data_IF_301758887666
#
_entry.id   IF_301758887666
#
_cell.length_a   1.000
_cell.length_b   1.000
_cell.length_c   1.000
_cell.angle_alpha   90.00
_cell.angle_beta   90.00
_cell.angle_gamma   90.00
#
_symmetry.space_group_name_H-M   'P 1'
#
loop_
_entity.id
_entity.type
_entity.pdbx_description
1 polymer ?
#
# COMPACT_ATOMS: atom_id res chain seq x y z
N UNK A 1 54.72 5.43 22.69
CA UNK A 1 55.16 6.16 21.39
C UNK A 1 54.07 7.13 21.63
N UNK A 2 54.77 8.15 21.48
CA UNK A 2 53.73 9.32 21.67
C UNK A 2 53.48 10.36 19.52
N UNK A 3 52.57 10.83 19.52
CA UNK A 3 52.42 12.14 18.97
C UNK A 3 52.30 11.79 17.23
N UNK A 4 51.74 12.42 16.58
CA UNK A 4 50.94 13.84 15.83
C UNK A 4 49.96 13.05 14.48
N UNK A 5 48.79 13.31 14.95
CA UNK A 5 48.24 15.05 14.13
C UNK A 5 48.54 15.23 13.06
N UNK A 6 47.44 15.31 12.03
CA UNK A 6 47.07 15.66 11.17
C UNK A 6 45.72 15.56 10.24
N UNK A 7 45.18 16.68 10.59
CA UNK A 7 44.06 17.39 9.21
C UNK A 7 44.54 18.57 9.10
N UNK A 8 43.67 19.07 7.76
CA UNK A 8 42.22 19.88 8.02
C UNK A 8 41.51 19.94 6.46
N UNK A 9 40.76 20.45 6.52
CA UNK A 9 39.58 21.24 5.40
C UNK A 9 39.32 20.62 4.44
N UNK A 10 37.87 21.27 3.75
CA UNK A 10 36.62 22.20 4.60
C UNK A 10 36.04 22.32 3.11
N UNK A 11 34.78 22.33 2.81
CA UNK A 11 33.84 22.05 1.68
C UNK A 11 32.35 22.39 2.15
N UNK A 12 31.91 22.75 3.07
CA UNK A 12 30.88 23.27 3.47
C UNK A 12 30.03 24.73 3.12
N UNK A 13 29.49 24.47 2.14
CA UNK A 13 28.45 25.86 1.65
C UNK A 13 26.89 26.03 2.28
N UNK A 14 27.05 27.37 2.96
CA UNK A 14 26.03 27.53 3.78
C UNK A 14 24.60 28.55 2.69
N UNK A 15 23.75 27.55 2.79
CA UNK A 15 22.18 28.13 1.25
C UNK A 15 22.19 29.13 1.91
N UNK A 16 21.96 30.36 0.48
CA UNK A 16 21.29 32.10 1.43
C UNK A 16 19.60 32.02 1.47
N UNK A 17 19.86 32.68 3.08
CA UNK A 17 17.70 32.79 3.16
C UNK A 17 17.89 34.36 2.05
N UNK A 18 17.10 33.86 1.30
CA UNK A 18 16.14 34.82 0.70
C UNK A 18 15.15 35.93 1.63
N UNK A 19 15.07 37.09 2.28
CA UNK A 19 13.94 37.65 3.05
C UNK A 19 13.57 38.11 1.41
N UNK A 20 11.92 37.72 1.23
CA UNK A 20 10.79 38.59 0.89
C UNK A 20 9.84 39.20 1.79
N UNK A 21 9.48 40.42 1.74
CA UNK A 21 8.74 41.81 1.61
C UNK A 21 7.81 41.42 0.86
N UNK A 22 6.46 41.29 1.31
CA UNK A 22 5.48 42.47 1.18
C UNK A 22 4.08 42.64 2.42
N UNK A 23 3.60 43.61 2.60
CA UNK A 23 3.72 44.97 2.09
C UNK A 23 2.10 45.36 2.74
N UNK A 24 2.95 46.71 3.63
CA UNK A 24 2.01 47.37 4.46
C UNK A 24 0.69 47.86 3.32
N UNK A 25 -0.92 47.30 3.99
CA UNK A 25 -1.76 47.66 3.59
C UNK A 25 -2.90 48.46 4.59
N UNK A 26 -2.96 49.68 4.66
CA UNK A 26 -4.07 50.55 5.17
C UNK A 26 -5.23 49.95 5.48
N UNK A 27 -4.93 50.91 6.86
CA UNK A 27 -7.23 50.84 7.19
C UNK A 27 -7.32 52.24 8.75
N UNK A 28 -7.77 52.88 7.99
CA UNK A 28 -7.50 53.94 9.06
C UNK A 28 -8.17 54.21 10.52
N UNK A 29 -7.89 54.25 11.75
CA UNK A 29 -8.75 54.37 12.26
C UNK A 29 -9.50 55.43 12.60
N UNK A 30 -10.50 55.39 13.17
CA UNK A 30 -11.75 56.18 13.26
C UNK A 30 -11.43 58.08 13.75
N UNK A 31 -11.86 59.06 13.26
CA UNK A 31 -11.99 60.07 14.24
C UNK A 31 -12.87 61.00 13.35
N UNK A 32 -14.14 61.71 13.70
CA UNK A 32 -15.18 62.76 13.44
C UNK A 32 -16.25 61.84 13.42
N UNK A 33 -16.95 62.61 13.68
CA UNK A 33 -17.82 63.91 13.76
C UNK A 33 -18.94 63.42 14.81
N UNK A 34 -18.67 64.57 16.44
CA UNK A 34 -20.70 64.61 16.89
C UNK A 34 -21.52 65.76 16.10
N UNK A 35 -22.76 65.62 16.16
CA UNK A 35 -23.64 66.72 15.82
C UNK A 35 -24.89 66.22 15.76
N UNK A 36 -25.83 66.20 16.54
CA UNK A 36 -27.15 66.28 16.68
C UNK A 36 -27.69 67.79 17.17
N UNK A 37 -28.18 68.14 15.95
CA UNK A 37 -29.05 69.24 15.97
C UNK A 37 -29.76 69.64 16.85
N UNK A 38 -29.61 70.34 17.63
CA UNK A 38 -31.22 71.55 18.61
C UNK A 38 -32.01 72.15 17.26
N UNK A 39 -33.11 71.73 17.55
CA UNK A 39 -34.29 72.66 16.62
C UNK A 39 -34.96 73.46 17.37
N UNK A 40 -34.96 74.63 17.87
CA UNK A 40 -35.91 75.52 18.89
C UNK A 40 -37.31 75.42 18.19
N UNK A 41 -38.35 75.84 18.04
CA UNK A 41 -39.80 76.02 17.79
C UNK A 41 -40.73 76.11 18.64
N UNK A 42 -41.42 77.49 19.05
CA UNK A 42 -41.98 77.82 20.01
C UNK A 42 -43.70 77.68 20.13
N UNK A 43 -44.26 78.02 20.72
CA UNK A 43 -45.15 77.14 21.46
C UNK A 43 -46.84 76.98 20.81
N UNK A 44 -47.44 75.98 21.07
CA UNK A 44 -48.88 76.19 20.90
C UNK A 44 -49.62 75.85 22.33
N UNK A 45 -50.07 76.74 23.19
CA UNK A 45 -51.39 76.82 24.16
C UNK A 45 -52.16 75.64 24.04
N UNK A 46 -52.30 74.41 24.80
CA UNK A 46 -53.19 73.30 25.32
C UNK A 46 -53.48 74.18 26.54
N UNK A 47 -54.59 74.38 27.00
CA UNK A 47 -55.68 74.39 27.99
C UNK A 47 -55.67 73.36 29.22
N UNK A 48 -54.87 73.30 30.19
CA UNK A 48 -54.74 72.63 31.38
C UNK A 48 -56.37 72.43 31.68
N UNK A 49 -57.16 71.47 31.58
CA UNK A 49 -58.53 70.67 32.29
C UNK A 49 -57.64 69.93 33.60
N UNK A 50 -58.11 70.25 34.14
CA UNK A 50 -57.79 69.82 35.78
C UNK A 50 -58.79 68.56 35.89
N UNK A 51 -58.65 67.56 35.54
CA UNK A 51 -59.02 66.39 36.33
C UNK A 51 -58.29 66.08 37.25
N UNK A 52 -59.79 65.14 37.98
CA UNK A 52 -59.21 64.12 39.65
C UNK A 52 -58.64 63.84 39.53
N UNK A 53 -57.60 63.90 40.91
CA UNK A 53 -56.21 63.08 40.97
C UNK A 53 -56.42 61.82 40.91
N UNK A 54 -56.07 61.28 39.57
CA UNK A 54 -55.52 59.83 39.38
C UNK A 54 -54.52 59.32 40.28
N UNK A 55 -55.19 58.37 41.01
CA UNK A 55 -54.67 57.56 42.07
C UNK A 55 -53.27 56.57 41.95
N UNK A 56 -51.57 57.70 42.14
CA UNK A 56 -50.61 56.96 41.38
C UNK A 56 -50.13 55.74 42.52
N UNK A 57 -50.87 54.35 41.58
CA UNK A 57 -50.82 53.21 41.65
C UNK A 57 -48.85 52.80 41.53
N UNK A 58 -48.42 52.90 42.69
CA UNK A 58 -47.12 52.64 42.96
C UNK A 58 -46.80 51.13 41.90
N UNK A 59 -45.78 51.43 41.28
CA UNK A 59 -45.15 50.36 40.72
C UNK A 59 -44.96 49.27 41.10
N UNK A 60 -45.40 47.89 40.17
CA UNK A 60 -45.08 46.56 41.02
C UNK A 60 -43.79 45.88 41.11
N UNK A 61 -43.84 46.18 42.64
CA UNK A 61 -42.66 45.79 43.39
C UNK A 61 -42.06 44.44 42.60
N UNK A 62 -41.03 44.71 41.73
CA UNK A 62 -40.28 43.72 41.30
C UNK A 62 -39.74 42.84 42.37
N UNK A 63 -40.77 41.00 42.42
CA UNK A 63 -39.93 40.36 42.88
C UNK A 63 -38.64 39.93 42.51
N UNK A 64 -37.61 40.42 43.01
CA UNK A 64 -36.35 39.88 42.50
C UNK A 64 -36.61 38.57 43.57
N UNK A 65 -36.93 37.73 42.41
CA UNK A 65 -36.60 35.64 42.69
C UNK A 65 -35.60 35.78 43.19
N UNK A 66 -35.06 35.19 43.92
CA UNK A 66 -33.49 34.98 44.44
C UNK A 66 -33.44 33.59 44.23
N UNK A 67 -33.01 33.08 43.43
CA UNK A 67 -32.95 31.81 42.56
C UNK A 67 -32.22 30.95 43.95
N UNK A 68 -32.76 30.43 45.00
CA UNK A 68 -32.07 29.29 45.87
C UNK A 68 -30.75 29.03 45.09
N UNK A 69 -29.96 29.16 45.98
CA UNK A 69 -28.41 28.04 45.42
C UNK A 69 -29.07 26.50 45.09
N UNK A 70 -29.88 26.34 45.42
CA UNK A 70 -30.31 24.31 45.35
C UNK A 70 -30.99 24.34 44.19
N UNK A 71 -31.89 25.75 43.71
CA UNK A 71 -32.98 25.55 41.97
C UNK A 71 -31.58 25.49 41.25
N UNK A 72 -30.25 26.81 41.63
CA UNK A 72 -29.22 27.23 40.22
C UNK A 72 -28.59 25.80 40.40
N UNK A 73 -28.47 25.03 41.28
CA UNK A 73 -27.21 23.39 41.33
C UNK A 73 -27.75 22.38 40.53
N UNK A 74 -29.15 22.15 40.89
CA UNK A 74 -30.08 21.53 39.97
C UNK A 74 -30.14 21.73 38.23
N UNK A 75 -30.34 23.23 38.35
CA UNK A 75 -30.41 23.72 36.77
C UNK A 75 -29.07 23.77 36.35
N UNK A 76 -27.79 23.83 36.74
CA UNK A 76 -26.68 23.57 36.42
C UNK A 76 -26.37 21.74 35.93
N UNK A 77 -26.83 20.70 36.75
CA UNK A 77 -26.84 19.61 37.24
C UNK A 77 -27.59 18.94 35.81
N UNK A 78 -29.08 19.63 35.32
CA UNK A 78 -29.65 18.94 34.53
C UNK A 78 -28.69 19.84 32.99
N UNK A 79 -27.72 20.49 32.88
CA UNK A 79 -27.90 21.35 32.20
C UNK A 79 -26.39 20.68 31.67
N UNK A 80 -25.57 20.44 32.73
CA UNK A 80 -24.28 19.44 32.45
C UNK A 80 -24.64 17.88 31.99
N UNK A 81 -26.15 17.56 32.46
CA UNK A 81 -26.49 16.29 32.43
C UNK A 81 -26.89 16.21 30.78
N UNK A 82 -27.58 17.81 30.24
CA UNK A 82 -28.19 17.75 28.80
C UNK A 82 -26.90 17.75 27.60
N UNK A 83 -25.84 18.83 28.56
CA UNK A 83 -24.48 18.54 27.93
C UNK A 83 -23.18 17.41 27.66
N UNK A 84 -23.86 16.74 28.16
CA UNK A 84 -23.11 15.39 28.03
C UNK A 84 -23.85 14.41 26.66
N UNK A 85 -25.46 14.40 26.82
CA UNK A 85 -26.17 13.90 25.86
C UNK A 85 -25.52 14.23 24.45
N UNK A 86 -25.25 15.24 24.33
CA UNK A 86 -25.06 16.01 22.84
C UNK A 86 -23.54 15.51 22.36
N UNK A 87 -22.71 14.44 23.11
CA UNK A 87 -21.41 13.78 22.69
C UNK A 87 -21.73 12.65 21.28
N UNK A 88 -23.05 12.33 21.24
CA UNK A 88 -23.26 11.23 20.40
C UNK A 88 -23.77 11.77 18.96
N UNK A 89 -24.01 12.51 19.01
CA UNK A 89 -24.53 12.67 17.63
C UNK A 89 -23.70 12.83 16.44
N UNK A 90 -22.35 12.59 16.40
CA UNK A 90 -21.30 13.27 15.52
C UNK A 90 -20.77 12.03 14.80
N UNK A 91 -21.36 11.20 15.28
CA UNK A 91 -20.41 9.81 14.55
C UNK A 91 -20.87 9.17 13.35
N UNK A 92 -20.15 9.40 12.20
CA UNK A 92 -20.84 8.64 10.98
C UNK A 92 -20.31 7.65 10.84
N UNK A 93 -21.29 6.81 10.56
CA UNK A 93 -21.83 5.00 10.07
C UNK A 93 -21.43 5.14 8.35
N UNK A 94 -20.70 3.76 8.56
CA UNK A 94 -20.72 3.50 7.24
C UNK A 94 -21.08 1.83 7.27
N UNK A 95 -22.30 1.04 7.03
CA UNK A 95 -22.67 -0.01 7.14
C UNK A 95 -22.97 -1.03 5.14
N UNK A 96 -22.37 -2.67 5.70
CA UNK A 96 -22.12 -2.94 3.93
C UNK A 96 -22.53 -4.61 4.48
N UNK A 97 -22.34 -5.04 3.38
CA UNK A 97 -22.10 -6.56 3.17
C UNK A 97 -21.54 -7.02 2.16
N UNK A 98 -20.76 -7.96 2.54
CA UNK A 98 -19.54 -8.94 2.11
C UNK A 98 -19.90 -10.19 1.34
N UNK A 99 -20.17 -10.64 -0.06
CA UNK A 99 -21.17 -11.83 -0.41
C UNK A 99 -20.13 -11.95 -1.67
N UNK A 100 -20.12 -13.27 -1.59
CA UNK A 100 -19.40 -13.66 -3.37
C UNK A 100 -20.34 -13.66 -4.29
N UNK A 101 -19.54 -14.39 -5.82
CA UNK A 101 -20.50 -14.57 -6.59
C UNK A 101 -21.64 -14.83 -6.73
N UNK A 102 -21.94 -16.08 -6.22
CA UNK A 102 -22.79 -16.68 -6.02
C UNK A 102 -24.25 -15.83 -4.97
N UNK A 103 -23.51 -14.87 -4.37
CA UNK A 103 -24.87 -14.32 -3.98
C UNK A 103 -24.44 -14.71 -1.99
N UNK A 104 -23.98 -15.65 -1.76
CA UNK A 104 -23.85 -15.94 -0.36
C UNK A 104 -23.48 -15.28 0.30
N UNK A 105 -23.67 -14.98 1.56
CA UNK A 105 -22.92 -13.93 2.16
C UNK A 105 -21.67 -14.80 3.32
N UNK A 106 -20.17 -13.79 3.12
CA UNK A 106 -19.38 -14.29 3.72
C UNK A 106 -19.09 -13.93 5.29
N UNK A 107 -18.83 -14.56 6.00
CA UNK A 107 -18.34 -14.54 7.25
C UNK A 107 -17.29 -14.09 7.82
N UNK A 108 -16.93 -13.23 8.74
CA UNK A 108 -15.51 -13.36 9.16
C UNK A 108 -14.69 -12.46 8.05
N UNK A 109 -14.88 -11.67 7.22
CA UNK A 109 -14.48 -11.26 6.17
C UNK A 109 -13.81 -9.89 7.18
N UNK A 110 -12.51 -9.67 6.73
CA UNK A 110 -11.73 -8.70 7.58
C UNK A 110 -11.66 -7.40 6.83
N UNK A 111 -12.63 -6.11 6.92
CA UNK A 111 -12.52 -5.07 6.48
C UNK A 111 -12.11 -3.74 7.11
N UNK A 112 -10.81 -3.75 6.45
CA UNK A 112 -9.56 -2.59 6.78
C UNK A 112 -9.97 -1.46 6.05
N UNK A 113 -10.43 -0.07 7.14
CA UNK A 113 -10.56 1.28 6.27
C UNK A 113 -9.64 1.90 6.49
N UNK A 114 -8.79 2.90 5.65
CA UNK A 114 -7.65 3.75 5.43
C UNK A 114 -8.12 5.43 5.17
N UNK A 115 -8.19 5.92 6.18
CA UNK A 115 -7.89 7.41 5.67
C UNK A 115 -6.44 7.97 6.59
N UNK A 116 -6.20 8.37 5.63
CA UNK A 116 -4.84 9.21 6.35
C UNK A 116 -4.54 11.12 7.27
N UNK A 117 -5.85 11.50 6.95
CA UNK A 117 -6.89 12.34 7.11
C UNK A 117 -7.36 12.57 8.71
N UNK A 118 -7.51 11.73 8.94
CA UNK A 118 -8.64 10.63 10.35
C UNK A 118 -7.33 10.39 11.19
N UNK A 119 -8.14 10.80 12.04
CA UNK A 119 -7.77 9.92 13.94
C UNK A 119 -8.37 8.91 14.08
N UNK A 120 -8.26 7.80 14.67
CA UNK A 120 -7.42 7.07 13.84
C UNK A 120 -7.45 6.69 12.04
N UNK A 121 -6.16 7.27 11.90
CA UNK A 121 -5.95 6.72 10.09
C UNK A 121 -6.56 5.08 9.73
N UNK A 122 -6.89 4.47 10.28
CA UNK A 122 -6.40 3.13 10.07
C UNK A 122 -7.77 2.50 11.35
N UNK A 123 -9.33 1.93 10.62
CA UNK A 123 -9.97 1.06 11.11
C UNK A 123 -10.25 -0.04 10.90
N UNK A 124 -9.92 -1.09 11.73
CA UNK A 124 -11.18 -2.33 11.50
C UNK A 124 -12.07 -3.11 11.82
N UNK A 125 -12.70 -4.07 10.83
CA UNK A 125 -14.14 -4.26 11.02
C UNK A 125 -14.32 -5.75 10.25
N UNK A 126 -15.00 -6.80 11.07
CA UNK A 126 -15.24 -8.00 10.74
C UNK A 126 -16.74 -8.42 10.31
N UNK A 127 -16.98 -9.21 9.49
CA UNK A 127 -18.22 -9.14 8.90
C UNK A 127 -19.10 -10.57 9.62
N UNK A 128 -20.15 -9.96 10.43
CA UNK A 128 -20.79 -11.72 10.67
C UNK A 128 -21.50 -12.30 10.08
N UNK A 129 -22.36 -13.20 11.11
CA UNK A 129 -22.44 -14.97 9.93
C UNK A 129 -23.50 -14.74 8.37
N UNK A 130 -24.25 -13.29 8.65
CA UNK A 130 -24.63 -12.64 7.62
C UNK A 130 -24.43 -11.80 6.41
N UNK A 131 -22.72 -11.98 6.90
CA UNK A 131 -21.53 -11.30 5.89
C UNK A 131 -21.94 -9.82 6.29
N UNK A 132 -22.88 -8.98 7.06
CA UNK A 132 -22.86 -7.51 7.46
C UNK A 132 -21.65 -7.05 8.30
N UNK A 133 -21.34 -6.03 8.30
CA UNK A 133 -20.37 -5.01 8.69
C UNK A 133 -20.60 -3.53 9.21
N UNK A 134 -20.38 -3.30 10.14
CA UNK A 134 -20.70 -1.55 10.09
C UNK A 134 -19.35 -1.35 11.14
N UNK A 135 -18.81 0.01 10.44
CA UNK A 135 -17.77 1.22 11.15
C UNK A 135 -18.75 2.20 11.74
N UNK A 136 -18.38 2.39 13.28
CA UNK A 136 -19.16 3.44 13.90
C UNK A 136 -17.76 4.50 14.25
N UNK A 137 -18.23 5.50 14.38
CA UNK A 137 -17.49 7.12 14.50
C UNK A 137 -16.56 6.95 13.55
N UNK A 138 -16.45 6.84 12.09
CA UNK A 138 -15.65 7.10 11.20
C UNK A 138 -15.62 8.83 10.98
N UNK A 139 -14.51 9.50 10.57
CA UNK A 139 -14.19 10.57 10.32
C UNK A 139 -14.81 10.73 9.19
N UNK A 140 -15.07 12.00 8.99
CA UNK A 140 -15.40 12.53 7.63
C UNK A 140 -13.67 12.68 6.41
N UNK A 141 -14.30 12.34 5.02
CA UNK A 141 -13.31 12.49 4.38
C UNK A 141 -13.02 11.30 3.28
N UNK A 142 -12.55 11.03 2.74
CA UNK A 142 -12.14 9.80 1.87
C UNK A 142 -11.90 8.53 2.50
N UNK A 143 -12.57 7.48 2.48
CA UNK A 143 -12.09 5.99 3.32
C UNK A 143 -11.80 5.14 2.04
N UNK A 144 -10.69 4.79 2.05
CA UNK A 144 -10.43 3.29 1.76
C UNK A 144 -10.37 2.76 2.29
N UNK A 145 -11.66 1.25 1.70
CA UNK A 145 -11.83 0.16 2.47
C UNK A 145 -11.27 -1.09 1.69
N UNK A 146 -10.63 -1.58 2.30
CA UNK A 146 -10.08 -3.28 1.72
C UNK A 146 -10.79 -4.45 2.23
N UNK A 147 -11.48 -4.96 1.80
CA UNK A 147 -12.02 -6.45 2.18
C UNK A 147 -11.02 -7.57 2.01
N UNK A 148 -10.52 -8.11 3.31
CA UNK A 148 -9.81 -9.41 2.78
C UNK A 148 -10.28 -10.76 3.60
N UNK A 149 -10.41 -11.57 2.96
CA UNK A 149 -11.68 -12.92 2.86
C UNK A 149 -10.58 -14.13 2.69
N UNK A 150 -9.74 -14.89 3.43
CA UNK A 150 -8.80 -16.17 3.08
C UNK A 150 -9.46 -16.86 2.18
N UNK A 151 -9.36 -16.88 1.02
CA UNK A 151 -9.48 -17.76 -0.52
C UNK A 151 -10.27 -16.87 -1.37
N UNK A 152 -10.57 -15.72 -1.09
CA UNK A 152 -10.98 -14.37 -1.90
C UNK A 152 -10.36 -13.53 -2.15
N UNK A 153 -10.45 -13.11 -3.25
CA UNK A 153 -9.67 -11.91 -3.78
C UNK A 153 -9.81 -10.51 -2.98
N UNK A 154 -8.68 -9.73 -3.09
CA UNK A 154 -8.86 -8.79 -2.05
C UNK A 154 -9.89 -7.52 -2.65
N UNK A 155 -10.61 -6.81 -2.31
CA UNK A 155 -11.36 -6.00 -2.82
C UNK A 155 -11.42 -4.41 -2.25
N UNK A 156 -11.10 -3.64 -2.99
CA UNK A 156 -10.46 -2.11 -2.68
C UNK A 156 -11.49 -1.31 -2.90
N UNK A 157 -12.61 -0.66 -2.58
CA UNK A 157 -13.47 0.32 -2.84
C UNK A 157 -13.31 1.61 -2.21
N UNK A 158 -13.18 3.18 -2.76
CA UNK A 158 -13.42 4.16 -1.76
C UNK A 158 -14.68 4.81 -1.94
N UNK A 159 -14.84 5.56 -0.50
CA UNK A 159 -16.31 6.38 -0.13
C UNK A 159 -15.89 7.28 0.41
N UNK A 160 -16.53 8.39 0.07
CA UNK A 160 -16.65 9.86 0.76
C UNK A 160 -17.46 9.67 2.19
N UNK A 161 -17.36 9.76 3.01
CA UNK A 161 -17.92 9.61 4.61
C UNK A 161 -18.43 10.62 5.06
N UNK A 162 -19.79 10.88 5.46
CA UNK A 162 -19.78 12.49 5.99
C UNK A 162 -20.13 12.27 7.25
N UNK A 163 -20.34 13.32 7.67
CA UNK A 163 -21.00 13.26 9.28
C UNK A 163 -22.24 13.79 9.38
N UNK A 164 -22.74 14.24 8.40
CA UNK A 164 -24.45 14.50 8.46
C UNK A 164 -24.81 14.30 7.49
N UNK A 165 -25.86 13.34 7.71
CA UNK A 165 -26.69 12.70 6.44
C UNK A 165 -26.01 11.13 6.34
N UNK A 166 -26.88 10.44 5.17
CA UNK A 166 -26.97 9.12 5.24
C UNK A 166 -25.60 9.20 4.69
N UNK A 167 -25.10 8.19 4.45
CA UNK A 167 -23.63 7.19 4.09
C UNK A 167 -23.85 6.38 3.31
N UNK A 168 -23.44 5.91 2.14
CA UNK A 168 -23.70 5.24 1.33
C UNK A 168 -23.47 3.75 1.52
N UNK A 169 -24.00 2.68 1.58
CA UNK A 169 -23.75 1.55 1.98
C UNK A 169 -22.41 1.03 1.17
N UNK A 170 -21.76 0.20 1.49
CA UNK A 170 -20.74 -0.61 1.43
C UNK A 170 -20.69 -2.24 0.85
N UNK A 171 -21.77 -2.32 -0.26
CA UNK A 171 -22.09 -4.19 -0.37
C UNK A 171 -20.52 -4.17 -2.29
N UNK A 172 -20.08 -5.03 -0.91
CA UNK A 172 -18.64 -5.98 -1.69
C UNK A 172 -18.73 -7.10 -2.15
N UNK A 173 -18.95 -7.35 -3.73
CA UNK A 173 -18.96 -8.70 -4.44
C UNK A 173 -17.38 -9.08 -4.49
N UNK A 174 -16.82 -9.96 -3.45
CA UNK A 174 -15.90 -11.10 -3.51
C UNK A 174 -15.42 -12.03 -4.83
N UNK A 175 -14.48 -12.14 -5.45
CA UNK A 175 -14.72 -13.43 -5.87
C UNK A 175 -13.57 -14.55 -5.93
N UNK A 176 -14.25 -15.48 -5.98
CA UNK A 176 -13.27 -16.53 -5.13
C UNK A 176 -11.81 -16.48 -6.22
N UNK A 177 -10.65 -16.70 -5.03
CA UNK A 177 -9.50 -16.61 -6.00
C UNK A 177 -9.65 -18.28 -6.48
N UNK A 178 -9.77 -18.32 -7.70
CA UNK A 178 -9.46 -19.44 -8.73
C UNK A 178 -8.08 -19.42 -8.84
N UNK A 179 -7.69 -20.37 -7.94
CA UNK A 179 -6.16 -21.25 -8.19
C UNK A 179 -6.75 -21.70 -9.77
N UNK A 180 -5.87 -20.95 -11.17
CA UNK A 180 -5.62 -21.34 -12.55
C UNK A 180 -4.48 -22.22 -11.27
N UNK A 181 -4.09 -23.79 -11.98
CA UNK A 181 -3.05 -24.42 -11.88
C UNK A 181 -1.71 -23.93 -12.23
N UNK A 182 -0.57 -23.45 -11.83
CA UNK A 182 0.49 -22.46 -11.89
C UNK A 182 1.14 -22.95 -13.44
N UNK A 183 0.76 -22.36 -14.16
CA UNK A 183 0.86 -21.95 -15.45
C UNK A 183 2.45 -21.94 -15.82
N UNK A 184 3.05 -22.86 -16.21
CA UNK A 184 4.35 -23.18 -15.89
C UNK A 184 5.24 -24.49 -15.83
N UNK A 185 6.36 -24.78 -15.81
CA UNK A 185 6.82 -25.96 -16.44
C UNK A 185 6.66 -26.71 -14.74
N UNK A 186 6.09 -26.57 -14.15
CA UNK A 186 5.81 -26.85 -12.26
C UNK A 186 4.26 -27.07 -12.51
N UNK A 187 3.04 -27.08 -13.57
CA UNK A 187 1.96 -26.49 -13.24
C UNK A 187 1.10 -27.70 -12.66
N UNK A 188 2.09 -29.05 -13.04
CA UNK A 188 0.89 -30.52 -12.56
C UNK A 188 2.08 -31.07 -11.81
N UNK A 189 2.28 -30.35 -11.40
CA UNK A 189 3.90 -31.03 -9.95
C UNK A 189 3.12 -30.83 -8.83
N UNK A 190 2.69 -32.11 -7.90
CA UNK A 190 2.89 -31.72 -6.03
C UNK A 190 4.08 -31.34 -5.90
N UNK A 191 4.15 -29.85 -5.18
CA UNK A 191 5.43 -28.77 -4.65
C UNK A 191 5.49 -29.29 -3.42
N UNK A 192 4.74 -30.17 -2.32
CA UNK A 192 4.60 -30.69 -1.31
C UNK A 192 5.71 -32.00 -1.56
N UNK A 193 5.45 -32.74 -2.62
CA UNK A 193 6.28 -33.97 -2.99
C UNK A 193 7.24 -34.11 -3.46
N UNK A 194 7.43 -32.56 -4.08
CA UNK A 194 8.65 -32.55 -5.29
C UNK A 194 9.80 -31.66 -3.75
N UNK A 195 9.94 -31.07 -2.71
CA UNK A 195 9.93 -30.31 -1.70
C UNK A 195 10.92 -31.41 -0.61
N UNK A 196 9.93 -32.79 -0.52
CA UNK A 196 10.18 -33.77 0.46
C UNK A 196 11.12 -34.52 -0.60
N UNK A 197 11.19 -34.69 -1.96
CA UNK A 197 12.12 -35.31 -2.55
C UNK A 197 13.30 -34.60 -3.01
N UNK A 198 13.19 -33.44 -2.68
CA UNK A 198 14.47 -32.38 -2.78
C UNK A 198 15.45 -32.70 -1.61
N UNK A 199 14.43 -33.12 -0.29
CA UNK A 199 14.96 -33.06 0.84
C UNK A 199 15.98 -34.33 1.22
N UNK A 200 15.01 -35.33 0.63
CA UNK A 200 15.27 -36.87 0.72
C UNK A 200 16.76 -36.87 -0.49
N UNK A 201 17.11 -36.32 -1.47
CA UNK A 201 18.30 -36.42 -2.05
C UNK A 201 19.25 -35.90 -1.06
N UNK A 202 19.15 -34.72 -0.33
CA UNK A 202 20.02 -33.68 0.11
C UNK A 202 20.73 -34.64 1.45
N UNK A 203 19.73 -35.42 1.78
CA UNK A 203 19.99 -36.15 2.67
C UNK A 203 20.72 -37.30 2.78
N UNK A 204 20.32 -37.96 1.74
CA UNK A 204 21.86 -39.07 1.03
C UNK A 204 23.09 -38.13 0.60
N UNK A 205 23.06 -37.34 0.26
CA UNK A 205 24.17 -36.55 0.07
C UNK A 205 24.99 -36.01 0.84
N UNK A 206 24.44 -35.82 2.22
CA UNK A 206 24.79 -35.72 3.61
C UNK A 206 25.79 -36.81 4.48
N UNK A 207 24.37 -37.64 3.86
CA UNK A 207 24.96 -39.44 4.14
C UNK A 207 26.34 -39.84 3.47
N UNK A 208 26.99 -38.80 2.36
CA UNK A 208 27.81 -39.38 1.73
C UNK A 208 27.42 -40.69 0.60
N UNK A 209 26.13 -41.01 0.53
CA UNK A 209 25.48 -42.12 -0.24
C UNK A 209 25.34 -41.33 -1.75
N UNK A 210 26.29 -41.15 -2.40
CA UNK A 210 26.46 -40.22 -3.74
C UNK A 210 25.25 -40.82 -4.59
N UNK A 211 25.31 -42.20 -4.90
CA UNK A 211 24.99 -43.20 -6.10
C UNK A 211 23.16 -42.69 -5.70
N UNK A 212 22.71 -42.58 -4.31
CA UNK A 212 21.59 -42.83 -4.40
C UNK A 212 21.13 -41.22 -4.29
N UNK A 213 22.06 -40.46 -4.01
CA UNK A 213 21.42 -39.36 -3.97
C UNK A 213 21.25 -38.84 -5.26
N UNK A 214 21.76 -39.29 -6.80
CA UNK A 214 22.23 -39.18 -8.29
C UNK A 214 21.07 -39.67 -8.30
N UNK A 215 20.11 -41.01 -8.06
CA UNK A 215 19.15 -41.89 -8.67
C UNK A 215 18.08 -40.77 -8.28
N UNK A 216 17.76 -40.15 -6.91
CA UNK A 216 16.70 -39.26 -6.60
C UNK A 216 16.69 -37.98 -7.39
N UNK A 217 17.73 -37.52 -7.62
CA UNK A 217 17.94 -36.46 -8.72
C UNK A 217 17.85 -36.41 -9.83
N UNK A 218 18.21 -37.31 -10.50
CA UNK A 218 17.92 -37.99 -11.78
C UNK A 218 16.26 -38.00 -12.02
N UNK A 219 15.78 -38.74 -10.92
CA UNK A 219 14.30 -38.45 -11.38
C UNK A 219 13.10 -37.36 -10.98
N UNK A 220 13.80 -36.47 -10.39
CA UNK A 220 13.35 -34.93 -10.16
C UNK A 220 13.18 -34.31 -11.65
N UNK A 221 15.19 -34.21 -12.49
CA UNK A 221 15.22 -33.89 -13.33
C UNK A 221 14.25 -34.29 -14.84
N UNK A 222 13.88 -35.97 -14.76
CA UNK A 222 13.02 -36.45 -15.16
C UNK A 222 12.06 -35.83 -15.67
N UNK A 223 11.17 -35.45 -14.23
CA UNK A 223 9.75 -34.72 -14.59
C UNK A 223 9.83 -33.50 -14.68
N UNK A 224 11.03 -32.86 -14.16
CA UNK A 224 11.06 -31.51 -14.72
C UNK A 224 12.60 -31.23 -14.65
N UNK A 225 12.43 -31.28 -16.18
CA UNK A 225 13.68 -30.87 -16.86
C UNK A 225 14.40 -29.42 -17.08
N UNK A 226 12.80 -28.81 -16.85
CA UNK A 226 13.50 -26.84 -16.69
C UNK A 226 14.02 -26.85 -15.32
N UNK A 227 13.93 -26.94 -14.62
CA UNK A 227 14.68 -27.28 -12.59
C UNK A 227 16.17 -27.29 -12.92
N UNK A 228 16.82 -26.22 -13.12
CA UNK A 228 18.46 -26.21 -13.57
C UNK A 228 19.13 -26.10 -12.38
N UNK A 229 18.43 -26.21 -11.29
CA UNK A 229 19.41 -26.55 -9.96
C UNK A 229 19.33 -27.78 -9.84
N UNK A 230 18.78 -28.88 -10.25
CA UNK A 230 18.82 -29.89 -10.31
C UNK A 230 20.10 -30.44 -10.85
N UNK A 231 19.97 -30.20 -12.16
CA UNK A 231 20.91 -30.19 -13.36
C UNK A 231 22.47 -29.78 -12.77
N UNK A 232 22.26 -28.53 -11.74
CA UNK A 232 23.80 -28.08 -11.10
C UNK A 232 24.04 -29.34 -9.98
N UNK A 233 23.19 -30.00 -9.02
CA UNK A 233 23.62 -30.77 -7.86
C UNK A 233 24.16 -31.79 -8.44
N UNK A 234 23.71 -32.56 -9.50
CA UNK A 234 23.95 -34.09 -10.42
C UNK A 234 24.93 -33.39 -10.94
N UNK A 235 25.75 -32.34 -11.65
CA UNK A 235 27.06 -32.08 -11.63
C UNK A 235 27.99 -31.81 -10.67
N UNK A 236 27.94 -31.55 -9.36
CA UNK A 236 28.17 -31.34 -8.15
C UNK A 236 28.64 -33.21 -7.92
N UNK A 237 27.66 -33.37 -7.61
CA UNK A 237 27.86 -35.17 -7.04
C UNK A 237 28.29 -36.30 -8.18
N UNK A 238 28.46 -36.40 -9.82
CA UNK A 238 29.36 -36.67 -10.43
C UNK A 238 30.52 -36.40 -10.27
N UNK A 239 31.29 -35.05 -10.64
CA UNK A 239 32.59 -34.66 -9.72
C UNK A 239 33.00 -35.65 -8.83
N UNK A 240 32.01 -35.22 -7.59
CA UNK A 240 32.75 -35.86 -6.41
C UNK A 240 33.02 -37.90 -6.79
N UNK A 241 32.29 -38.15 -7.31
CA UNK A 241 32.00 -39.74 -8.13
C UNK A 241 33.19 -39.81 -8.94
N UNK A 242 34.08 -38.53 -9.10
CA UNK A 242 35.33 -38.17 -10.57
C UNK A 242 34.70 -38.70 -11.51
N UNK A 243 33.21 -39.01 -12.20
CA UNK A 243 32.63 -38.78 -13.48
C UNK A 243 32.97 -37.51 -13.98
N UNK A 244 33.96 -37.24 -14.82
CA UNK A 244 34.34 -36.12 -14.97
C UNK A 244 33.29 -35.73 -16.58
N UNK A 245 32.92 -36.95 -17.43
CA UNK A 245 32.36 -37.21 -18.18
C UNK A 245 30.90 -36.34 -17.84
N UNK A 246 30.14 -37.48 -17.48
CA UNK A 246 28.82 -36.97 -16.64
C UNK A 246 28.57 -35.56 -15.66
N UNK A 247 29.27 -35.02 -15.23
CA UNK A 247 29.60 -33.66 -14.41
C UNK A 247 29.11 -32.56 -15.53
N UNK A 248 30.51 -32.66 -16.44
CA UNK A 248 30.75 -32.09 -17.68
C UNK A 248 29.27 -31.80 -18.19
N UNK A 249 28.90 -32.97 -18.71
CA UNK A 249 27.28 -32.87 -19.32
C UNK A 249 26.07 -32.18 -18.71
N UNK A 250 25.89 -32.22 -17.64
CA UNK A 250 24.98 -31.81 -16.48
C UNK A 250 25.23 -30.13 -16.24
N UNK A 251 26.69 -29.59 -16.49
CA UNK A 251 27.09 -27.74 -16.03
C UNK A 251 26.56 -27.40 -17.51
N UNK A 252 26.74 -28.41 -18.50
CA UNK A 252 26.92 -27.58 -19.76
C UNK A 252 25.34 -27.38 -20.18
N UNK A 253 24.11 -29.07 -19.49
CA UNK A 253 22.63 -28.39 -19.41
C UNK A 253 21.84 -27.17 -18.79
N UNK A 254 22.80 -27.01 -17.80
CA UNK A 254 22.97 -25.58 -16.22
C UNK A 254 22.84 -24.31 -17.68
N UNK A 255 24.12 -24.66 -18.17
CA UNK A 255 24.33 -23.18 -19.12
C UNK A 255 24.09 -22.62 -20.24
N UNK A 256 23.16 -23.92 -20.81
CA UNK A 256 22.20 -23.66 -22.15
C UNK A 256 20.70 -22.94 -21.68
N UNK A 257 20.62 -23.09 -20.14
CA UNK A 257 19.37 -22.78 -19.38
C UNK A 257 19.77 -21.03 -19.34
N UNK A 258 20.55 -20.77 -18.35
CA UNK A 258 21.42 -20.34 -17.60
C UNK A 258 22.76 -19.75 -17.91
N UNK A 259 23.18 -19.32 -19.50
CA UNK A 259 24.66 -18.87 -19.96
C UNK A 259 25.53 -18.07 -18.88
N UNK A 260 24.68 -17.24 -17.84
CA UNK A 260 25.08 -16.41 -16.84
C UNK A 260 25.36 -17.09 -15.67
N UNK A 261 25.08 -18.84 -15.41
CA UNK A 261 25.29 -19.24 -14.19
C UNK A 261 27.04 -19.25 -14.03
N UNK A 262 27.67 -18.69 -13.47
CA UNK A 262 29.17 -18.66 -12.35
C UNK A 262 29.50 -19.98 -12.19
N UNK A 263 28.23 -20.69 -11.32
CA UNK A 263 29.10 -22.00 -10.61
C UNK A 263 28.85 -22.57 -11.98
N UNK A 264 28.16 -22.87 -12.67
CA UNK A 264 28.48 -23.69 -13.80
C UNK A 264 29.44 -23.62 -14.75
N UNK A 265 29.81 -22.34 -14.96
CA UNK A 265 31.13 -22.21 -15.90
C UNK A 265 32.27 -22.28 -15.16
N UNK A 266 32.71 -21.93 -13.26
CA UNK A 266 33.51 -22.47 -12.90
C UNK A 266 33.57 -23.90 -12.73
N UNK A 267 33.24 -24.49 -12.77
CA UNK A 267 32.62 -26.07 -12.67
C UNK A 267 33.47 -26.78 -14.15
N UNK A 268 32.75 -26.02 -15.23
CA UNK A 268 33.59 -26.29 -16.50
C UNK A 268 34.64 -26.31 -17.08
N UNK A 269 35.03 -24.68 -16.62
CA UNK A 269 36.85 -24.01 -16.39
C UNK A 269 37.56 -25.38 -15.98
N UNK A 270 37.29 -25.72 -14.50
CA UNK A 270 38.19 -26.55 -13.36
C UNK A 270 38.29 -27.69 -14.19
N UNK A 271 37.22 -28.25 -14.91
CA UNK A 271 36.92 -29.95 -16.01
C UNK A 271 37.63 -30.01 -17.01
N UNK A 272 37.72 -28.59 -17.46
CA UNK A 272 38.35 -28.83 -19.01
C UNK A 272 39.86 -29.56 -18.79
N UNK A 273 39.79 -30.16 -19.57
CA UNK A 273 41.20 -30.68 -20.27
C UNK A 273 42.21 -29.49 -20.42
N UNK A 274 43.08 -29.48 -19.45
CA UNK A 274 44.16 -28.42 -19.28
C UNK A 274 45.02 -27.98 -20.67
N UNK A 275 44.30 -27.85 -21.68
CA UNK A 275 44.71 -27.92 -23.40
C UNK A 275 43.59 -26.80 -24.04
N UNK A 276 42.72 -26.55 -23.47
CA UNK A 276 42.31 -25.34 -24.81
C UNK A 276 41.40 -24.22 -23.91
N UNK A 277 42.01 -23.63 -22.90
CA UNK A 277 41.87 -22.48 -22.32
C UNK A 277 42.18 -21.22 -23.75
N UNK A 278 41.08 -20.96 -24.19
CA UNK A 278 40.93 -19.43 -25.08
C UNK A 278 40.09 -20.39 -26.18
N UNK A 279 38.74 -20.49 -26.57
CA UNK A 279 37.73 -20.24 -27.05
C UNK A 279 37.22 -18.97 -26.26
N UNK A 280 37.02 -17.50 -27.34
CA UNK A 280 36.53 -16.54 -26.86
C UNK A 280 34.69 -16.44 -26.99
N UNK A 281 34.33 -16.12 -26.21
CA UNK A 281 32.96 -15.82 -26.35
C UNK A 281 32.49 -15.37 -27.89
N UNK A 282 31.58 -16.17 -28.71
CA UNK A 282 30.91 -15.61 -29.68
C UNK A 282 30.02 -14.91 -29.20
N UNK A 283 30.75 -13.23 -29.14
CA UNK A 283 30.35 -12.19 -29.27
C UNK A 283 29.58 -12.52 -30.71
N UNK A 284 28.53 -11.98 -31.13
CA UNK A 284 27.80 -11.71 -32.14
C UNK A 284 28.19 -10.46 -32.72
N UNK A 285 29.34 -11.17 -33.37
CA UNK A 285 30.08 -10.00 -34.33
C UNK A 285 28.69 -9.76 -36.25
N UNK A 286 28.00 -8.97 -35.40
CA UNK A 286 27.57 -8.22 -36.73
C UNK A 286 28.66 -7.70 -37.39
N UNK A 287 28.15 -8.82 -38.38
CA UNK A 287 28.98 -8.78 -40.08
C UNK A 287 28.45 -7.22 -40.46
N UNK A 288 28.97 -6.30 -41.35
CA UNK A 288 27.91 -5.54 -42.41
C UNK A 288 27.92 -6.22 -43.47
N UNK A 289 26.68 -6.21 -43.56
CA UNK A 289 26.29 -6.39 -45.25
C UNK A 289 27.46 -5.58 -46.35
N UNK A 290 28.42 -6.03 -46.57
CA UNK A 290 29.48 -5.24 -48.03
C UNK A 290 29.17 -6.41 -49.10
N UNK A 291 28.57 -5.80 -50.05
CA UNK A 291 28.48 -6.11 -51.39
C UNK A 291 29.57 -7.30 -51.76
N UNK A 292 28.66 -8.00 -52.32
CA UNK A 292 28.58 -9.32 -53.37
C UNK A 292 28.04 -9.04 -54.38
N UNK A 293 28.55 -8.36 -55.28
CA UNK A 293 28.36 -8.11 -57.16
C UNK A 293 28.60 -9.52 -57.46
N UNK A 294 27.19 -9.41 -58.24
CA UNK A 294 26.73 -10.42 -59.29
C UNK A 294 27.71 -10.26 -60.48
N UNK A 295 28.29 -11.62 -60.16
CA UNK A 295 28.82 -11.24 -62.14
C UNK A 295 28.31 -12.94 -62.59
N UNK A 296 27.22 -12.75 -63.70
CA UNK A 296 27.24 -13.38 -64.68
C UNK A 296 27.56 -15.04 -64.45
N UNK A 297 26.22 -15.82 -64.64
CA UNK A 297 26.63 -17.48 -64.84
C UNK A 297 26.40 -17.19 -66.19
N UNK A 298 27.56 -17.85 -67.15
CA UNK A 298 27.59 -18.48 -68.79
C UNK A 298 26.81 -19.71 -68.71
N UNK A 299 25.78 -19.13 -70.00
CA UNK A 299 24.70 -19.85 -69.99
C UNK A 299 25.22 -20.57 -71.39
N UNK A 300 24.78 -22.25 -71.34
CA UNK A 300 24.65 -23.50 -71.56
C UNK A 300 25.36 -23.26 -72.97
N UNK A 301 26.38 -23.91 -74.30
CA UNK A 301 26.52 -24.14 -75.29
C UNK A 301 27.59 -25.72 -75.15
N UNK A 302 26.28 -27.08 -75.18
CA UNK A 302 26.94 -28.14 -75.69
C UNK A 302 25.93 -28.91 -76.83
N UNK A 303 26.59 -28.52 -78.18
CA UNK A 303 26.01 -28.97 -79.68
C UNK A 303 25.91 -30.36 -79.77
N UNK A 304 25.33 -31.14 -79.78
CA UNK A 304 25.24 -32.66 -80.82
C UNK A 304 23.42 -32.21 -81.11
#
# INVERSE_FOLDING_TARGET
MRFHAEAPRRGARPMRVRRCRPSAGTRDAAAGSPLIRVNPRHPQSASIRVGPPEVFSAPPRARREIVRLRDLGLLCLVATLLLFATSALAQARVAGSVRNQDGQPLKGATITGNNPAAAPSTRTATSDAKGRFSFLALGKGEWTFTVDVPGYESSTTKLIVRLLGSNPSLDVVLRAISELPPSGPLANVDVAALHQRLDDAAAHERAGKIDEAIAIYREIATRLPALTMVHLQLGVLHERKQDVAAATAEYQLVLKSEPTNAKARAALERLAPQGKGKEPQQTARVLPQGKRTGLRQATRENKK
#
